data_IF_824441596952
#
_entry.id   IF_824441596952
#
_cell.length_a   1.000
_cell.length_b   1.000
_cell.length_c   1.000
_cell.angle_alpha   90.00
_cell.angle_beta   90.00
_cell.angle_gamma   90.00
#
_symmetry.space_group_name_H-M   'P 1'
#
loop_
_entity.id
_entity.type
_entity.pdbx_description
1 polymer ?
#
# COMPACT_ATOMS: atom_id res chain seq x y z
N UNK A 1 -25.45 19.33 -21.95
CA UNK A 1 -25.19 19.04 -23.01
C UNK A 1 -24.24 17.80 -23.47
N UNK A 2 -25.03 16.74 -24.02
CA UNK A 2 -24.36 15.23 -24.21
C UNK A 2 -23.31 15.59 -25.26
N UNK A 3 -22.02 14.60 -25.05
CA UNK A 3 -20.46 14.58 -25.79
C UNK A 3 -20.88 13.89 -26.87
N UNK A 4 -19.92 14.07 -27.89
CA UNK A 4 -19.37 12.99 -28.82
C UNK A 4 -18.90 12.14 -28.51
N UNK A 5 -18.53 11.14 -29.06
CA UNK A 5 -17.55 9.57 -28.50
C UNK A 5 -16.46 10.04 -28.85
N UNK A 6 -15.20 10.05 -28.35
CA UNK A 6 -13.55 10.44 -28.83
C UNK A 6 -13.87 9.41 -29.84
N UNK A 7 -12.78 9.74 -31.02
CA UNK A 7 -12.10 8.59 -32.69
C UNK A 7 -11.34 7.52 -31.83
N UNK A 8 -10.84 8.00 -30.67
CA UNK A 8 -9.52 6.98 -30.55
C UNK A 8 -9.47 6.81 -29.15
N UNK A 9 -9.10 5.77 -27.91
CA UNK A 9 -9.35 5.41 -26.74
C UNK A 9 -8.42 6.28 -26.11
N UNK A 10 -9.13 7.18 -25.33
CA UNK A 10 -8.81 8.20 -23.88
C UNK A 10 -7.63 6.99 -23.18
N UNK A 11 -7.17 5.94 -22.96
CA UNK A 11 -6.73 5.48 -21.92
C UNK A 11 -5.59 5.99 -20.99
N UNK A 12 -5.23 6.96 -21.50
CA UNK A 12 -4.52 7.90 -20.17
C UNK A 12 -5.61 9.02 -19.31
N UNK A 13 -6.36 9.39 -20.07
CA UNK A 13 -7.79 9.86 -18.92
C UNK A 13 -8.19 9.17 -17.96
N UNK A 14 -8.96 8.02 -18.47
CA UNK A 14 -9.07 6.69 -17.83
C UNK A 14 -8.37 6.33 -16.89
N UNK A 15 -6.77 6.08 -16.71
CA UNK A 15 -5.63 6.01 -16.03
C UNK A 15 -5.90 6.83 -14.78
N UNK A 16 -5.79 8.42 -15.36
CA UNK A 16 -6.08 9.19 -14.44
C UNK A 16 -7.67 9.09 -13.77
N UNK A 17 -8.42 9.16 -13.87
CA UNK A 17 -9.81 8.77 -13.49
C UNK A 17 -9.65 8.17 -12.99
N UNK A 18 -9.17 6.90 -12.80
CA UNK A 18 -8.88 5.44 -11.61
C UNK A 18 -8.19 5.95 -10.47
N UNK A 19 -7.04 6.23 -11.04
CA UNK A 19 -6.14 7.48 -9.59
C UNK A 19 -7.10 8.31 -8.82
N UNK A 20 -8.11 9.26 -9.11
CA UNK A 20 -8.37 9.96 -8.70
C UNK A 20 -10.11 9.54 -7.85
N UNK A 21 -9.98 8.43 -8.39
CA UNK A 21 -11.24 7.06 -7.90
C UNK A 21 -10.58 6.41 -6.83
N UNK A 22 -9.25 5.91 -7.04
CA UNK A 22 -8.35 5.35 -5.29
C UNK A 22 -8.54 7.00 -4.52
N UNK A 23 -8.11 7.71 -4.50
CA UNK A 23 -8.20 8.84 -3.77
C UNK A 23 -9.27 9.21 -3.14
N UNK A 24 -10.70 9.12 -4.05
CA UNK A 24 -11.98 9.58 -3.46
C UNK A 24 -12.60 8.12 -1.98
N UNK A 25 -11.98 7.11 -3.23
CA UNK A 25 -12.31 6.07 -2.00
C UNK A 25 -11.83 5.32 -0.73
N UNK A 26 -10.52 5.92 -0.61
CA UNK A 26 -9.76 6.28 0.46
C UNK A 26 -8.86 5.04 0.66
N UNK A 27 -8.81 4.20 -0.77
CA UNK A 27 -7.81 2.98 -0.85
C UNK A 27 -6.45 3.34 -0.31
N UNK A 28 -5.88 2.17 0.67
CA UNK A 28 -4.35 2.35 1.52
C UNK A 28 -3.78 1.07 0.79
N UNK A 29 -4.42 -0.18 0.68
CA UNK A 29 -4.03 -1.21 0.44
C UNK A 29 -4.17 -1.97 -1.27
N UNK A 30 -3.41 -3.07 -1.58
CA UNK A 30 -3.76 -4.08 -2.11
C UNK A 30 -3.93 -5.40 -1.31
N UNK A 31 -4.40 -6.71 -2.62
CA UNK A 31 -5.57 -6.21 -3.39
C UNK A 31 -6.51 -5.49 -2.75
N UNK A 32 -7.21 -4.92 -4.57
CA UNK A 32 -8.48 -4.00 -3.93
C UNK A 32 -9.79 -5.10 -4.07
N UNK A 33 -10.60 -4.79 -3.56
CA UNK A 33 -12.61 -5.23 -3.74
C UNK A 33 -12.87 -4.60 -4.23
N UNK A 34 -13.29 -4.65 -5.98
CA UNK A 34 -14.09 -3.50 -6.61
C UNK A 34 -15.47 -3.72 -5.98
N UNK A 35 -16.19 -4.96 -5.34
CA UNK A 35 -17.32 -4.88 -4.47
C UNK A 35 -17.73 -4.20 -3.87
N UNK A 36 -17.08 -4.16 -2.78
CA UNK A 36 -16.74 -3.30 -1.59
C UNK A 36 -16.41 -2.02 -2.07
N UNK A 37 -15.53 -1.40 -2.78
CA UNK A 37 -16.04 -0.32 -3.19
C UNK A 37 -17.06 -0.20 -4.11
N UNK A 38 -17.65 -0.31 -5.18
CA UNK A 38 -19.04 -0.52 -5.32
C UNK A 38 -19.72 0.03 -4.32
N UNK A 39 -20.16 -0.51 -3.38
CA UNK A 39 -20.95 -0.65 -2.00
C UNK A 39 -20.45 0.32 -1.24
N UNK A 40 -19.56 1.27 -1.35
CA UNK A 40 -19.11 2.66 -0.38
C UNK A 40 -19.42 3.66 -0.86
N UNK A 41 -19.90 3.46 -2.34
CA UNK A 41 -20.35 4.53 -3.38
C UNK A 41 -21.78 4.79 -3.76
N UNK A 42 -22.76 3.23 -2.91
CA UNK A 42 -24.23 2.86 -3.30
C UNK A 42 -24.22 2.83 -4.40
N UNK A 43 -23.02 1.70 -5.02
CA UNK A 43 -23.60 1.31 -6.22
C UNK A 43 -23.71 0.10 -5.89
N UNK A 44 -24.71 -1.29 -6.45
CA UNK A 44 -25.57 -2.29 -6.39
C UNK A 44 -24.87 -2.93 -7.05
N UNK A 45 -23.79 -4.38 -6.95
CA UNK A 45 -23.44 -5.18 -7.52
C UNK A 45 -24.47 -6.53 -6.95
N UNK A 46 -24.96 -7.44 -8.00
CA UNK A 46 -25.18 -8.81 -7.94
C UNK A 46 -24.76 -9.39 -8.63
N UNK A 47 -24.84 -10.85 -8.52
CA UNK A 47 -24.60 -12.02 -9.03
C UNK A 47 -25.12 -12.64 -9.72
N UNK A 48 -25.79 -13.25 -11.31
CA UNK A 48 -26.92 -13.25 -12.25
C UNK A 48 -27.95 -14.41 -10.77
N UNK A 49 -27.08 -15.53 -10.12
CA UNK A 49 -27.89 -16.37 -9.18
C UNK A 49 -28.83 -15.55 -8.20
N UNK A 50 -27.82 -14.47 -7.59
CA UNK A 50 -28.66 -13.26 -6.88
C UNK A 50 -29.66 -12.54 -7.31
N UNK A 51 -29.63 -11.84 -8.93
CA UNK A 51 -30.68 -11.34 -9.36
C UNK A 51 -32.32 -12.34 -9.59
N UNK A 52 -31.70 -13.65 -10.11
CA UNK A 52 -32.79 -14.65 -10.42
C UNK A 52 -33.16 -14.76 -9.25
N UNK A 53 -32.87 -15.00 -7.83
CA UNK A 53 -33.51 -15.62 -6.87
C UNK A 53 -34.46 -14.10 -6.06
N UNK A 54 -33.87 -13.16 -6.63
CA UNK A 54 -34.58 -11.37 -6.40
C UNK A 54 -36.28 -11.76 -7.05
N UNK A 55 -35.57 -12.18 -8.20
CA UNK A 55 -36.69 -11.58 -9.65
C UNK A 55 -37.52 -12.76 -9.57
N UNK A 56 -37.11 -14.19 -9.19
CA UNK A 56 -37.81 -14.70 -9.49
C UNK A 56 -37.96 -15.75 -11.21
N UNK A 57 -37.09 -14.87 -11.86
CA UNK A 57 -36.96 -14.72 -13.57
C UNK A 57 -35.47 -16.08 -13.82
N UNK A 58 -35.24 -16.90 -14.47
CA UNK A 58 -34.08 -16.87 -15.10
C UNK A 58 -33.34 -16.09 -16.11
N UNK A 59 -31.93 -15.81 -15.49
CA UNK A 59 -31.20 -14.96 -16.50
C UNK A 59 -32.05 -13.33 -16.45
N UNK A 60 -32.11 -12.84 -15.80
CA UNK A 60 -33.60 -11.25 -16.02
C UNK A 60 -32.60 -10.39 -16.67
N UNK A 61 -31.67 -10.87 -16.75
CA UNK A 61 -30.65 -9.28 -17.53
C UNK A 61 -29.59 -10.18 -18.81
N UNK A 62 -30.39 -11.22 -19.68
CA UNK A 62 -29.94 -11.58 -20.50
C UNK A 62 -28.25 -12.07 -20.41
N UNK A 63 -27.76 -12.43 -19.37
CA UNK A 63 -25.91 -12.27 -19.17
C UNK A 63 -25.27 -13.60 -19.76
N UNK A 64 -26.04 -14.87 -19.00
CA UNK A 64 -25.29 -16.14 -19.84
C UNK A 64 -26.21 -16.52 -21.36
N UNK A 65 -27.42 -16.08 -21.78
CA UNK A 65 -27.90 -16.01 -22.98
C UNK A 65 -27.08 -15.29 -24.03
N UNK A 66 -26.00 -14.42 -23.37
CA UNK A 66 -24.86 -13.65 -24.21
C UNK A 66 -23.37 -14.60 -24.26
N UNK A 67 -23.09 -15.56 -24.85
CA UNK A 67 -21.39 -15.89 -24.50
C UNK A 67 -20.76 -15.08 -24.55
N UNK A 68 -20.60 -14.04 -25.19
CA UNK A 68 -20.03 -13.03 -25.20
C UNK A 68 -20.10 -11.24 -24.04
N UNK A 69 -20.82 -11.89 -22.86
CA UNK A 69 -21.35 -10.83 -21.72
C UNK A 69 -20.88 -11.51 -20.24
N UNK A 70 -20.13 -10.70 -19.48
CA UNK A 70 -19.38 -11.45 -18.19
C UNK A 70 -20.46 -10.36 -17.47
N UNK A 71 -20.50 -9.39 -17.86
CA UNK A 71 -21.37 -8.62 -16.76
C UNK A 71 -22.42 -7.25 -17.47
N UNK A 72 -22.89 -6.55 -16.93
CA UNK A 72 -23.57 -5.33 -17.88
C UNK A 72 -23.91 -4.69 -16.40
N UNK A 73 -23.58 -3.15 -16.89
CA UNK A 73 -24.54 -2.45 -15.56
C UNK A 73 -24.99 -1.23 -16.26
N UNK A 74 -26.45 -1.22 -15.62
CA UNK A 74 -27.69 -0.53 -15.49
C UNK A 74 -27.89 0.45 -14.62
N UNK A 75 -28.40 1.74 -15.25
CA UNK A 75 -28.81 3.10 -14.76
C UNK A 75 -30.30 2.65 -14.13
N UNK A 76 -30.66 2.22 -12.91
CA UNK A 76 -31.76 2.58 -12.35
C UNK A 76 -32.99 3.79 -12.62
N UNK A 77 -33.98 3.38 -12.69
CA UNK A 77 -35.35 4.48 -12.49
C UNK A 77 -35.09 5.82 -11.43
N UNK A 78 -34.37 5.26 -10.42
CA UNK A 78 -33.81 6.36 -9.04
C UNK A 78 -32.71 6.75 -8.88
N UNK A 79 -31.77 6.67 -10.40
CA UNK A 79 -30.88 7.12 -10.67
C UNK A 79 -29.31 6.03 -9.87
N UNK A 80 -29.57 5.26 -9.67
CA UNK A 80 -28.36 4.14 -8.90
C UNK A 80 -27.95 3.55 -9.52
N UNK A 81 -26.94 3.14 -9.62
CA UNK A 81 -25.97 2.43 -10.79
C UNK A 81 -26.35 0.72 -10.31
N UNK A 82 -26.75 -0.35 -10.75
CA UNK A 82 -26.62 -1.67 -11.00
C UNK A 82 -25.66 -2.26 -11.63
N UNK A 83 -24.32 -3.02 -11.30
CA UNK A 83 -23.68 -4.06 -11.74
C UNK A 83 -24.22 -5.62 -11.68
N UNK A 84 -24.81 -6.08 -12.61
CA UNK A 84 -24.82 -7.84 -12.39
C UNK A 84 -23.69 -8.54 -13.32
N UNK A 85 -23.22 -9.71 -13.06
CA UNK A 85 -21.89 -10.14 -13.37
C UNK A 85 -22.50 -11.72 -13.29
N UNK A 86 -22.19 -12.81 -13.92
CA UNK A 86 -21.86 -14.20 -13.72
C UNK A 86 -20.81 -14.42 -13.24
N UNK A 87 -21.32 -15.06 -12.36
CA UNK A 87 -20.43 -15.47 -11.46
C UNK A 87 -19.79 -17.19 -11.62
N UNK A 88 -20.41 -17.75 -12.85
CA UNK A 88 -20.57 -19.14 -12.97
C UNK A 88 -19.49 -19.37 -14.02
N UNK A 89 -18.96 -17.90 -14.55
CA UNK A 89 -18.09 -18.41 -15.94
C UNK A 89 -16.58 -18.35 -15.66
N UNK A 90 -16.06 -17.42 -14.71
CA UNK A 90 -14.69 -17.49 -14.47
C UNK A 90 -14.24 -17.88 -12.99
N UNK A 91 -12.58 -17.49 -13.24
CA UNK A 91 -11.72 -17.42 -12.04
C UNK A 91 -12.12 -16.59 -11.11
N UNK A 92 -11.70 -16.35 -9.79
CA UNK A 92 -11.95 -14.94 -8.90
C UNK A 92 -11.64 -13.67 -10.00
N UNK A 93 -10.08 -13.73 -10.04
CA UNK A 93 -9.27 -12.82 -10.63
C UNK A 93 -10.08 -11.70 -12.29
N UNK A 94 -10.63 -12.82 -12.73
CA UNK A 94 -11.76 -12.66 -13.65
C UNK A 94 -13.31 -11.99 -13.34
N UNK A 95 -13.81 -12.71 -12.00
CA UNK A 95 -14.91 -11.70 -11.62
C UNK A 95 -14.36 -10.25 -11.03
N UNK A 96 -12.61 -10.16 -11.02
CA UNK A 96 -12.53 -9.04 -10.00
C UNK A 96 -12.65 -8.11 -10.88
N UNK A 97 -11.80 -8.46 -12.35
CA UNK A 97 -11.32 -7.63 -13.24
C UNK A 97 -12.72 -7.44 -13.89
N UNK A 98 -13.91 -8.41 -14.33
CA UNK A 98 -15.39 -7.89 -14.75
C UNK A 98 -15.84 -7.01 -13.78
N UNK A 99 -15.80 -7.15 -12.47
CA UNK A 99 -16.70 -5.59 -11.73
C UNK A 99 -15.71 -4.26 -11.72
N UNK A 100 -14.34 -4.53 -11.60
CA UNK A 100 -13.64 -3.08 -12.16
C UNK A 100 -13.65 -2.51 -13.37
N UNK A 101 -13.81 -3.30 -14.59
CA UNK A 101 -14.35 -3.03 -15.82
C UNK A 101 -15.86 -2.23 -15.75
N UNK A 102 -16.76 -2.44 -15.23
CA UNK A 102 -18.24 -2.48 -15.20
C UNK A 102 -18.35 -0.93 -14.18
N UNK A 103 -16.96 -1.11 -13.71
CA UNK A 103 -17.15 0.45 -12.46
C UNK A 103 -16.23 1.65 -13.28
N UNK A 104 -15.32 0.95 -14.46
CA UNK A 104 -14.87 1.79 -15.45
C UNK A 104 -16.04 2.71 -15.70
N UNK A 105 -17.01 1.54 -16.44
CA UNK A 105 -18.29 2.58 -17.43
C UNK A 105 -18.68 4.01 -16.41
N UNK A 106 -19.02 3.40 -15.37
CA UNK A 106 -19.76 4.41 -14.37
C UNK A 106 -19.16 5.33 -14.39
N UNK A 107 -17.80 5.18 -13.49
CA UNK A 107 -16.48 6.14 -13.14
C UNK A 107 -16.43 7.43 -14.59
N UNK A 108 -16.04 6.65 -15.55
CA UNK A 108 -15.94 7.46 -16.63
C UNK A 108 -17.31 8.56 -17.92
N UNK A 109 -18.31 7.77 -17.12
CA UNK A 109 -20.06 8.69 -17.14
C UNK A 109 -20.18 8.03 -18.48
N UNK A 110 -19.76 6.52 -19.08
CA UNK A 110 -19.90 6.01 -20.45
C UNK A 110 -21.54 5.69 -20.78
N UNK A 111 -22.65 5.56 -19.93
CA UNK A 111 -23.71 4.79 -19.61
C UNK A 111 -24.60 6.67 -20.03
N UNK A 112 -24.34 8.21 -19.80
CA UNK A 112 -24.87 9.30 -19.37
C UNK A 112 -24.19 10.16 -19.75
N UNK A 113 -22.98 10.00 -20.51
CA UNK A 113 -22.13 11.38 -21.27
C UNK A 113 -22.49 11.45 -22.70
N UNK A 114 -23.17 10.42 -23.37
CA UNK A 114 -22.73 10.55 -24.79
C UNK A 114 -24.41 10.04 -25.23
N UNK A 115 -24.25 10.79 -26.32
CA UNK A 115 -25.95 11.15 -27.00
C UNK A 115 -26.17 9.39 -27.69
N UNK A 116 -25.72 8.72 -27.83
CA UNK A 116 -25.19 7.36 -28.32
C UNK A 116 -25.39 6.15 -27.74
N UNK A 117 -25.47 6.46 -26.31
CA UNK A 117 -25.37 5.30 -25.21
C UNK A 117 -26.15 4.34 -25.60
N UNK A 118 -26.05 3.30 -24.93
CA UNK A 118 -27.03 2.52 -25.28
C UNK A 118 -28.63 2.70 -24.77
N UNK A 119 -29.20 3.82 -23.71
CA UNK A 119 -29.62 4.50 -23.20
C UNK A 119 -30.67 4.92 -24.15
N UNK A 120 -29.57 5.84 -25.11
CA UNK A 120 -30.06 6.83 -25.69
C UNK A 120 -30.28 6.68 -27.61
N UNK A 121 -29.41 5.78 -28.16
CA UNK A 121 -29.32 5.36 -29.68
C UNK A 121 -28.00 4.37 -29.73
N UNK A 122 -28.53 2.91 -30.00
CA UNK A 122 -27.60 2.16 -30.42
C UNK A 122 -25.94 2.60 -31.06
N UNK A 123 -25.04 2.46 -30.10
CA UNK A 123 -23.46 2.49 -31.06
C UNK A 123 -23.01 1.99 -31.83
N UNK A 124 -22.20 2.40 -32.64
CA UNK A 124 -21.56 1.32 -33.70
C UNK A 124 -20.52 0.91 -33.35
N UNK A 125 -19.98 -0.12 -33.71
CA UNK A 125 -18.50 -1.31 -33.02
C UNK A 125 -17.38 -0.77 -32.85
N UNK A 126 -17.47 0.33 -33.28
CA UNK A 126 -16.50 1.04 -33.26
C UNK A 126 -16.21 2.45 -32.07
N UNK A 127 -17.50 2.95 -32.15
CA UNK A 127 -18.07 3.58 -30.95
C UNK A 127 -17.48 2.55 -29.27
N UNK A 128 -18.49 1.88 -29.25
CA UNK A 128 -18.09 0.40 -28.61
C UNK A 128 -16.51 0.26 -28.40
N UNK A 129 -16.08 -0.02 -29.45
CA UNK A 129 -14.82 -0.30 -29.15
C UNK A 129 -13.66 0.53 -28.48
N UNK A 130 -13.98 2.10 -28.47
CA UNK A 130 -13.36 3.17 -27.80
C UNK A 130 -13.51 2.92 -26.46
N UNK A 131 -15.18 3.01 -25.79
CA UNK A 131 -15.39 3.03 -24.77
C UNK A 131 -15.09 1.75 -23.80
N UNK A 132 -14.87 0.73 -24.47
CA UNK A 132 -14.71 -0.68 -23.32
C UNK A 132 -13.19 -0.71 -23.48
N UNK A 133 -12.03 -0.12 -24.56
CA UNK A 133 -10.65 0.04 -24.79
C UNK A 133 -10.71 1.04 -23.27
N UNK A 134 -11.46 2.79 -23.03
CA UNK A 134 -10.84 2.97 -21.74
C UNK A 134 -11.33 2.47 -20.48
N UNK A 135 -12.38 1.93 -20.23
CA UNK A 135 -13.15 0.78 -19.30
C UNK A 135 -11.53 -0.18 -18.76
N UNK A 136 -11.33 -0.57 -20.25
CA UNK A 136 -9.98 -1.95 -19.43
C UNK A 136 -8.80 -1.04 -18.71
N UNK A 137 -8.44 0.45 -19.13
CA UNK A 137 -7.54 0.93 -19.05
C UNK A 137 -7.64 1.61 -17.84
N UNK A 138 -9.27 1.91 -17.03
CA UNK A 138 -9.58 2.12 -16.01
C UNK A 138 -9.32 0.87 -14.77
N UNK A 139 -9.68 -0.71 -15.35
CA UNK A 139 -9.59 -1.55 -14.35
C UNK A 139 -8.17 -1.88 -14.28
N UNK A 140 -7.74 -1.68 -15.11
CA UNK A 140 -6.21 -2.58 -15.15
C UNK A 140 -5.04 -1.14 -13.96
N UNK A 141 -5.66 0.26 -14.42
CA UNK A 141 -4.96 1.18 -13.11
C UNK A 141 -5.16 1.01 -12.14
N UNK A 142 -6.64 0.97 -12.03
CA UNK A 142 -7.82 0.85 -10.39
C UNK A 142 -6.89 -0.37 -10.04
N UNK A 143 -6.87 -1.39 -10.20
CA UNK A 143 -6.40 -3.01 -9.62
C UNK A 143 -5.22 -2.94 -8.96
N UNK A 144 -4.51 -2.49 -10.45
CA UNK A 144 -2.67 -2.42 -9.90
C UNK A 144 -1.87 -1.23 -10.30
N UNK A 145 -2.04 -0.30 -9.88
CA UNK A 145 -2.01 0.90 -9.78
C UNK A 145 -0.04 0.88 -10.10
N UNK A 146 0.12 1.67 -11.48
CA UNK A 146 1.83 1.72 -11.89
C UNK A 146 2.76 1.68 -10.64
N UNK A 147 2.69 3.29 -9.77
CA UNK A 147 3.08 3.81 -8.55
C UNK A 147 3.55 3.12 -7.96
N UNK A 148 2.35 2.10 -6.92
CA UNK A 148 2.48 1.12 -5.91
C UNK A 148 2.87 0.18 -6.53
N UNK A 149 2.84 -0.42 -7.83
CA UNK A 149 3.51 -1.66 -8.24
C UNK A 149 5.00 -1.53 -8.24
N UNK A 150 5.35 -0.22 -8.57
CA UNK A 150 7.09 0.07 -8.60
C UNK A 150 7.69 0.29 -7.33
N UNK A 151 6.61 0.96 -6.39
CA UNK A 151 7.24 1.20 -4.96
C UNK A 151 7.03 -0.01 -3.99
N UNK A 152 6.14 -1.35 -4.68
CA UNK A 152 6.70 -2.50 -4.11
C UNK A 152 7.62 -3.26 -4.40
N UNK A 153 8.33 -3.10 -5.87
CA UNK A 153 8.86 -3.60 -6.54
C UNK A 153 8.50 -4.85 -6.94
N UNK A 154 7.19 -5.18 -7.34
CA UNK A 154 6.18 -6.07 -7.78
C UNK A 154 5.54 -6.02 -9.26
N UNK A 155 7.28 -5.98 -9.99
CA UNK A 155 6.86 -5.34 -11.48
C UNK A 155 6.40 -6.72 -12.08
N UNK A 156 6.90 -7.97 -11.87
CA UNK A 156 6.38 -9.07 -12.72
C UNK A 156 5.26 -9.84 -12.44
N UNK A 157 4.56 -10.46 -13.64
CA UNK A 157 3.45 -11.25 -13.75
C UNK A 157 3.27 -11.89 -12.69
N UNK A 158 3.95 -12.84 -12.35
CA UNK A 158 3.77 -13.55 -11.11
C UNK A 158 3.68 -12.45 -9.92
N UNK A 159 4.04 -11.55 -9.85
CA UNK A 159 4.30 -10.86 -8.50
C UNK A 159 2.74 -10.18 -8.63
N UNK A 160 2.36 -9.44 -9.50
CA UNK A 160 1.32 -8.59 -10.09
C UNK A 160 0.06 -9.73 -9.72
N UNK A 161 0.03 -10.90 -10.05
CA UNK A 161 -1.00 -11.84 -10.05
C UNK A 161 -1.45 -12.22 -8.68
N UNK A 162 -0.41 -12.39 -7.95
CA UNK A 162 -0.44 -12.58 -6.56
C UNK A 162 -0.64 -11.40 -5.19
N UNK A 163 -0.73 -10.71 -6.02
CA UNK A 163 -0.49 -8.95 -5.26
C UNK A 163 -2.10 -8.35 -5.37
N UNK A 164 -2.06 -8.38 -6.63
CA UNK A 164 -3.88 -7.45 -7.16
C UNK A 164 -4.85 -8.39 -7.00
N UNK A 165 -4.65 -9.93 -7.54
CA UNK A 165 -5.47 -11.08 -8.00
C UNK A 165 -6.13 -11.23 -9.01
N UNK A 166 -5.25 -10.65 -9.85
CA UNK A 166 -5.62 -10.20 -11.48
C UNK A 166 -5.19 -11.86 -12.12
N UNK A 167 -5.95 -11.88 -13.23
CA UNK A 167 -6.01 -13.00 -14.24
C UNK A 167 -4.01 -13.10 -14.43
N UNK A 168 -3.60 -13.98 -15.19
CA UNK A 168 -2.79 -14.70 -15.74
C UNK A 168 -2.15 -13.74 -17.18
N UNK A 169 -3.71 -13.12 -17.96
CA UNK A 169 -3.77 -12.34 -18.89
C UNK A 169 -3.62 -11.29 -18.41
N UNK A 170 -4.39 -10.82 -17.64
CA UNK A 170 -4.14 -8.98 -17.37
C UNK A 170 -3.17 -8.78 -16.25
N UNK A 171 -2.58 -9.81 -15.78
CA UNK A 171 -0.92 -9.28 -14.99
C UNK A 171 0.30 -9.58 -16.15
N UNK A 172 0.09 -10.12 -17.16
CA UNK A 172 0.55 -10.10 -17.99
C UNK A 172 0.64 -9.20 -19.17
N UNK A 173 -0.48 -8.66 -19.73
CA UNK A 173 0.07 -6.91 -20.22
C UNK A 173 0.23 -5.84 -19.12
N UNK A 174 -0.21 -6.14 -18.02
CA UNK A 174 0.16 -5.13 -16.57
C UNK A 174 2.06 -5.29 -16.77
N UNK A 175 2.60 -6.15 -16.86
CA UNK A 175 4.22 -6.29 -16.66
C UNK A 175 4.33 -5.76 -18.08
N UNK A 176 4.37 -5.78 -18.93
CA UNK A 176 4.74 -5.59 -20.64
C UNK A 176 4.55 -3.43 -20.42
N UNK A 177 3.38 -3.27 -20.00
CA UNK A 177 2.93 -1.94 -19.43
C UNK A 177 4.15 -1.32 -18.92
N UNK A 178 4.55 -1.81 -17.89
CA UNK A 178 5.50 -1.35 -16.60
C UNK A 178 6.69 -1.12 -17.39
N UNK A 179 7.35 -1.95 -17.87
CA UNK A 179 8.60 -2.19 -18.63
C UNK A 179 8.48 -1.06 -19.51
N UNK A 180 7.69 -0.61 -20.20
CA UNK A 180 7.79 0.90 -20.76
C UNK A 180 7.04 1.89 -19.86
N UNK A 181 7.22 1.81 -18.57
CA UNK A 181 6.24 3.07 -17.97
C UNK A 181 6.99 3.93 -17.76
N UNK A 182 6.98 4.89 -18.10
CA UNK A 182 7.57 6.43 -17.83
C UNK A 182 6.30 7.34 -17.23
N UNK A 183 6.53 8.29 -15.88
CA UNK A 183 5.63 8.34 -15.30
C UNK A 183 5.63 9.83 -16.39
N UNK A 184 4.67 10.83 -16.91
CA UNK A 184 4.52 12.09 -17.29
C UNK A 184 3.98 12.90 -16.53
N UNK A 185 5.45 14.20 -16.79
CA UNK A 185 4.88 15.51 -15.73
C UNK A 185 3.81 16.11 -15.60
N UNK A 186 2.63 15.87 -16.80
CA UNK A 186 1.37 16.19 -16.70
C UNK A 186 0.64 15.17 -15.39
N UNK A 187 1.01 14.00 -14.85
CA UNK A 187 0.49 13.37 -13.99
C UNK A 187 0.99 13.53 -13.10
N UNK A 188 2.23 14.11 -12.55
CA UNK A 188 3.61 13.69 -11.15
C UNK A 188 2.39 14.24 -9.95
N UNK A 189 1.33 15.56 -9.88
CA UNK A 189 0.93 15.75 -8.71
C UNK A 189 0.13 14.43 -8.44
N UNK A 190 -1.21 13.97 -9.42
CA UNK A 190 -1.64 12.78 -9.22
C UNK A 190 -0.95 11.14 -8.59
N UNK A 191 -0.13 11.13 -9.04
CA UNK A 191 1.05 10.13 -9.03
C UNK A 191 1.56 10.16 -7.22
N UNK A 192 2.29 11.40 -6.71
CA UNK A 192 2.55 11.75 -5.46
C UNK A 192 1.46 11.45 -5.00
N UNK A 193 -0.14 11.90 -5.07
CA UNK A 193 -0.96 11.66 -4.20
C UNK A 193 -1.28 10.12 -3.70
N UNK A 194 -1.74 9.46 -4.96
CA UNK A 194 -1.41 7.68 -4.64
C UNK A 194 -0.44 7.48 -4.13
N UNK A 195 0.74 7.75 -4.33
CA UNK A 195 1.88 7.14 -3.23
C UNK A 195 1.86 7.25 -2.14
N UNK A 196 1.56 8.49 -2.37
CA UNK A 196 1.83 9.00 -0.47
C UNK A 196 0.07 8.04 0.29
N UNK A 197 -1.04 8.34 -0.67
CA UNK A 197 -1.86 7.18 0.05
C UNK A 197 -1.38 5.92 0.38
N UNK A 198 -0.76 5.39 -0.48
CA UNK A 198 -0.47 3.85 -0.08
C UNK A 198 1.21 3.85 0.69
N UNK A 199 1.41 4.99 0.73
CA UNK A 199 3.15 4.98 1.43
C UNK A 199 2.91 3.85 2.90
N UNK A 200 2.50 4.02 3.90
CA UNK A 200 2.50 2.50 5.10
C UNK A 200 2.27 1.49 4.31
N UNK A 201 1.32 1.11 3.13
CA UNK A 201 1.44 -0.43 2.67
C UNK A 201 2.90 -0.94 1.61
N UNK A 202 3.39 0.37 1.17
CA UNK A 202 4.81 0.22 0.63
C UNK A 202 5.84 -0.04 1.53
N UNK A 203 5.32 0.91 2.52
CA UNK A 203 7.15 1.43 3.28
C UNK A 203 7.08 0.28 4.43
N UNK A 204 5.86 -0.51 4.84
CA UNK A 204 5.84 -1.40 5.88
C UNK A 204 6.12 -2.80 5.15
N UNK A 205 5.81 -2.91 4.05
CA UNK A 205 5.75 -4.28 3.05
C UNK A 205 4.93 -4.70 3.45
N UNK A 206 3.45 -4.46 3.50
CA UNK A 206 2.22 -5.31 3.67
C UNK A 206 2.00 -6.08 2.71
N UNK A 207 2.39 -5.75 1.31
CA UNK A 207 2.55 -6.83 0.00
C UNK A 207 3.30 -7.83 0.33
N UNK A 208 4.29 -8.51 1.37
CA UNK A 208 4.73 -9.18 1.46
C UNK A 208 3.88 -10.38 1.99
N UNK A 209 2.76 -9.87 2.94
CA UNK A 209 1.34 -11.58 2.95
C UNK A 209 0.73 -11.62 1.90
N UNK A 210 0.93 -11.02 0.65
CA UNK A 210 0.23 -11.48 -0.65
C UNK A 210 1.12 -12.31 -1.27
N UNK A 211 2.47 -12.08 -1.33
CA UNK A 211 3.62 -12.65 -2.13
C UNK A 211 4.33 -14.27 -1.45
N UNK A 212 3.84 -14.06 0.06
CA UNK A 212 4.40 -15.45 1.07
C UNK A 212 3.76 -15.83 2.01
N UNK A 213 3.49 -17.65 1.47
CA UNK A 213 2.71 -17.86 2.53
C UNK A 213 3.54 -19.23 3.41
N UNK A 214 4.99 -18.90 3.22
CA UNK A 214 6.14 -19.61 4.19
C UNK A 214 6.67 -19.16 5.34
N UNK A 215 5.88 -19.31 6.04
CA UNK A 215 6.64 -18.93 7.46
C UNK A 215 7.45 -19.98 8.24
N UNK A 216 8.39 -18.99 9.09
CA UNK A 216 9.16 -19.69 10.77
C UNK A 216 8.05 -20.27 11.51
N UNK A 217 8.28 -21.16 12.21
CA UNK A 217 7.40 -21.88 12.96
C UNK A 217 7.26 -21.16 14.03
N UNK A 218 9.33 -20.63 14.84
CA UNK A 218 9.28 -19.99 15.98
C UNK A 218 8.46 -18.44 16.27
N UNK A 219 9.25 -17.39 15.38
CA UNK A 219 9.19 -15.85 15.53
C UNK A 219 8.02 -15.24 14.02
N UNK A 220 7.26 -16.18 13.26
CA UNK A 220 6.49 -15.97 12.43
C UNK A 220 7.07 -15.17 11.18
N UNK A 221 8.36 -15.18 11.00
CA UNK A 221 9.09 -13.69 9.59
C UNK A 221 9.02 -14.46 8.47
N UNK A 222 8.29 -14.49 7.57
CA UNK A 222 8.23 -14.61 6.32
C UNK A 222 9.55 -15.57 5.76
N UNK A 223 9.49 -16.20 5.01
CA UNK A 223 10.29 -17.02 4.19
C UNK A 223 11.02 -16.71 2.87
N UNK A 224 11.09 -16.04 2.90
CA UNK A 224 11.68 -15.63 1.20
C UNK A 224 12.01 -15.91 -0.02
N UNK A 225 12.73 -16.99 0.39
CA UNK A 225 13.17 -17.93 -0.75
C UNK A 225 13.52 -19.58 -0.48
N UNK A 226 13.19 -20.51 -1.24
CA UNK A 226 13.02 -21.60 -0.35
C UNK A 226 14.99 -22.17 -0.84
N UNK A 227 15.68 -21.28 -0.88
CA UNK A 227 17.15 -21.64 0.05
C UNK A 227 17.83 -21.42 0.82
N UNK A 228 16.26 -20.78 1.62
CA UNK A 228 17.21 -20.11 2.99
C UNK A 228 16.95 -21.76 3.95
N UNK A 229 18.19 -21.41 4.68
CA UNK A 229 18.42 -22.98 5.41
C UNK A 229 18.10 -22.67 7.15
N UNK A 230 18.39 -20.91 7.18
CA UNK A 230 17.91 -21.01 8.82
C UNK A 230 17.11 -19.73 8.68
N UNK A 231 16.67 -19.43 9.66
CA UNK A 231 15.72 -18.46 9.72
C UNK A 231 16.23 -17.37 9.79
N UNK A 232 16.31 -16.26 9.17
CA UNK A 232 17.26 -14.77 9.27
C UNK A 232 16.77 -13.86 10.38
N UNK A 233 15.91 -14.29 10.99
CA UNK A 233 15.19 -13.73 12.38
C UNK A 233 15.43 -14.07 13.99
N UNK A 234 15.07 -15.91 13.47
CA UNK A 234 15.75 -16.61 15.15
C UNK A 234 16.88 -17.26 15.17
N UNK A 235 17.44 -17.36 13.59
CA UNK A 235 18.25 -18.42 13.43
C UNK A 235 18.26 -19.91 13.40
N UNK A 236 16.63 -20.20 13.61
CA UNK A 236 15.99 -21.55 13.47
C UNK A 236 15.98 -22.75 12.22
N UNK A 237 16.42 -23.72 11.93
CA UNK A 237 16.38 -24.29 10.38
C UNK A 237 15.12 -23.81 9.81
N UNK A 238 15.10 -23.57 8.87
CA UNK A 238 13.64 -23.42 7.90
C UNK A 238 12.95 -24.67 7.72
N UNK A 239 12.21 -25.24 9.07
CA UNK A 239 11.07 -25.97 8.71
C UNK A 239 10.39 -25.33 8.58
N UNK A 240 9.07 -24.65 7.21
CA UNK A 240 8.28 -24.11 7.04
C UNK A 240 7.28 -24.68 7.30
N UNK A 241 5.96 -23.68 7.45
CA UNK A 241 4.35 -24.14 7.71
C UNK A 241 3.69 -23.23 7.12
N UNK A 242 2.63 -23.58 6.21
CA UNK A 242 1.96 -22.99 5.25
C UNK A 242 1.32 -22.00 6.45
N UNK A 243 0.97 -20.90 6.34
CA UNK A 243 0.16 -20.03 7.24
C UNK A 243 0.05 -18.80 6.06
N UNK A 244 -0.82 -18.33 6.10
CA UNK A 244 -1.60 -16.96 5.37
C UNK A 244 -1.14 -15.65 6.16
N UNK A 245 -0.60 -15.56 7.12
CA UNK A 245 -0.25 -15.06 7.97
C UNK A 245 1.48 -14.73 8.67
N UNK A 246 1.94 -13.84 8.41
CA UNK A 246 3.51 -13.85 9.18
C UNK A 246 4.16 -12.27 9.53
N UNK A 247 4.95 -12.12 9.96
CA UNK A 247 5.26 -10.55 10.90
C UNK A 247 6.18 -10.64 10.13
N UNK A 248 6.42 -9.29 9.51
CA UNK A 248 7.56 -8.39 9.11
C UNK A 248 8.53 -7.55 9.93
N UNK A 249 9.27 -7.95 10.27
CA UNK A 249 10.30 -7.37 11.11
C UNK A 249 10.79 -5.97 10.47
N UNK A 250 10.64 -4.75 10.23
CA UNK A 250 11.22 -3.94 9.96
C UNK A 250 11.72 -2.78 10.95
N UNK A 251 12.63 -3.53 11.86
CA UNK A 251 13.04 -2.55 12.92
C UNK A 251 14.53 -2.33 12.79
N UNK A 252 14.81 -2.80 11.64
CA UNK A 252 16.52 -3.05 11.32
C UNK A 252 17.01 -1.51 10.79
N UNK A 253 18.13 -1.38 10.45
CA UNK A 253 18.78 0.01 9.91
C UNK A 253 17.87 0.10 8.57
N UNK A 254 17.52 1.18 7.55
CA UNK A 254 17.27 1.03 6.58
C UNK A 254 19.04 0.95 5.68
N UNK A 255 18.67 0.19 4.84
CA UNK A 255 19.70 -0.23 3.69
C UNK A 255 19.45 -0.66 2.60
N UNK A 256 20.39 0.28 1.53
CA UNK A 256 20.46 0.59 0.32
C UNK A 256 21.93 0.06 -0.37
N UNK A 257 21.46 -0.84 -1.71
CA UNK A 257 22.74 -1.80 -2.12
C UNK A 257 23.66 -2.31 -1.35
N UNK A 258 23.00 -3.09 -0.26
CA UNK A 258 23.64 -3.92 0.56
C UNK A 258 24.04 -2.54 1.85
N UNK A 259 24.39 -1.56 2.13
CA UNK A 259 25.21 -0.84 3.16
C UNK A 259 23.62 0.13 3.63
N UNK A 260 23.42 0.36 5.05
CA UNK A 260 23.21 1.30 5.51
C UNK A 260 23.03 2.63 5.44
N UNK A 261 22.31 3.25 4.81
CA UNK A 261 22.07 4.31 4.73
C UNK A 261 22.69 5.51 5.01
N UNK A 262 22.01 5.41 6.28
CA UNK A 262 22.65 6.45 7.81
C UNK A 262 23.69 5.35 8.74
N UNK A 263 24.57 5.66 9.23
CA UNK A 263 25.33 5.21 10.35
C UNK A 263 24.66 4.35 11.46
N UNK A 264 24.02 3.40 11.91
CA UNK A 264 22.80 2.69 12.95
C UNK A 264 23.25 3.76 14.15
N UNK A 265 24.58 4.06 14.32
CA UNK A 265 25.13 4.17 16.06
C UNK A 265 24.92 5.98 15.74
N UNK A 266 26.00 6.94 15.04
CA UNK A 266 26.16 7.88 14.60
C UNK A 266 25.15 8.75 14.19
N UNK A 267 24.25 8.09 13.28
CA UNK A 267 23.30 8.74 12.67
C UNK A 267 23.37 9.71 11.47
N UNK A 268 24.99 9.21 11.07
CA UNK A 268 25.66 10.39 10.03
C UNK A 268 25.09 9.96 8.53
N UNK A 269 25.07 10.50 7.37
CA UNK A 269 24.64 9.57 6.03
C UNK A 269 25.82 9.39 5.94
N UNK A 270 25.62 8.12 4.99
CA UNK A 270 26.87 7.43 4.22
C UNK A 270 26.61 7.56 2.75
N UNK A 271 27.46 8.44 2.44
CA UNK A 271 27.76 8.94 0.98
C UNK A 271 28.69 7.94 0.29
N UNK A 272 29.64 7.11 0.76
CA UNK A 272 30.70 6.68 -0.27
C UNK A 272 30.45 4.80 0.17
N UNK A 273 30.98 4.19 -0.66
CA UNK A 273 30.80 2.61 -0.27
C UNK A 273 31.62 2.42 0.77
N UNK A 274 31.12 1.73 1.86
CA UNK A 274 31.58 1.60 3.52
C UNK A 274 31.48 0.36 3.93
N UNK A 275 32.33 -0.19 4.48
CA UNK A 275 31.95 -1.33 5.01
C UNK A 275 31.43 -1.33 6.58
N UNK A 276 32.48 -0.38 7.04
CA UNK A 276 32.23 0.51 8.33
C UNK A 276 32.25 1.76 8.35
N UNK A 277 31.95 2.44 9.56
CA UNK A 277 31.42 3.98 9.28
C UNK A 277 32.76 4.81 9.62
N UNK A 278 33.00 5.78 8.67
CA UNK A 278 34.74 6.50 8.80
C UNK A 278 34.95 7.57 10.28
N UNK A 279 33.64 7.80 10.97
CA UNK A 279 33.31 8.62 12.30
C UNK A 279 33.70 7.70 13.46
N UNK A 280 32.97 6.17 13.37
CA UNK A 280 32.42 5.78 14.87
C UNK A 280 32.87 4.07 14.51
N UNK A 281 33.15 3.77 13.76
CA UNK A 281 33.55 2.38 12.94
C UNK A 281 32.21 1.03 13.22
N UNK A 282 31.67 1.68 13.03
CA UNK A 282 30.14 0.36 13.47
C UNK A 282 30.15 -0.23 12.13
N UNK A 283 29.64 -1.57 12.02
CA UNK A 283 29.16 -2.10 10.77
C UNK A 283 28.08 -1.03 9.81
N UNK A 284 28.63 -0.85 8.43
CA UNK A 284 27.61 -0.77 7.85
C UNK A 284 26.77 -1.56 6.61
N UNK A 285 27.41 -2.43 6.72
CA UNK A 285 26.98 -3.46 5.76
C UNK A 285 26.65 -4.98 6.94
N UNK A 286 25.35 -5.54 6.70
CA UNK A 286 25.25 -6.50 7.75
C UNK A 286 25.70 -7.81 6.99
N UNK A 287 26.63 -8.67 7.26
CA UNK A 287 27.01 -9.84 6.78
C UNK A 287 27.35 -11.29 7.87
N UNK A 288 27.21 -11.95 7.65
CA UNK A 288 27.50 -13.09 8.78
C UNK A 288 29.01 -12.94 9.26
N UNK A 289 28.90 -13.51 10.75
CA UNK A 289 30.12 -13.31 11.55
C UNK A 289 31.30 -14.21 10.96
N UNK A 290 30.37 -16.10 10.31
CA UNK A 290 31.50 -16.94 10.21
C UNK A 290 32.47 -16.37 9.40
N UNK A 291 33.78 -16.79 9.65
CA UNK A 291 34.85 -16.69 8.67
C UNK A 291 34.86 -17.82 7.51
N UNK A 292 33.79 -18.83 6.97
CA UNK A 292 33.99 -19.45 6.41
C UNK A 292 32.31 -18.95 5.74
N UNK A 293 31.74 -17.98 6.19
CA UNK A 293 30.41 -17.47 5.22
C UNK A 293 30.58 -16.20 4.49
N UNK A 294 31.02 -15.80 3.48
CA UNK A 294 30.52 -14.11 3.09
C UNK A 294 29.49 -13.85 2.63
N UNK A 295 28.16 -14.38 3.20
CA UNK A 295 26.91 -14.16 2.88
C UNK A 295 26.21 -12.56 3.41
N UNK A 296 26.11 -11.44 3.07
CA UNK A 296 25.21 -10.27 3.00
C UNK A 296 23.69 -10.58 3.80
N UNK A 297 23.37 -9.24 4.29
CA UNK A 297 22.03 -9.58 4.33
C UNK A 297 21.42 -8.28 4.67
N UNK A 298 20.11 -8.18 4.67
CA UNK A 298 19.42 -7.14 4.92
C UNK A 298 19.81 -6.51 5.90
N UNK A 299 18.88 -4.90 6.37
CA UNK A 299 19.08 -4.37 8.01
C UNK A 299 18.36 -5.13 8.98
N UNK A 300 17.51 -6.26 8.70
CA UNK A 300 16.66 -6.90 9.48
C UNK A 300 17.03 -8.26 9.93
N UNK A 301 18.13 -8.55 9.43
CA UNK A 301 18.58 -9.98 9.48
C UNK A 301 19.33 -10.22 10.77
N UNK A 302 18.72 -10.94 11.59
CA UNK A 302 20.06 -11.36 12.62
C UNK A 302 20.78 -12.61 12.49
N UNK A 303 20.56 -13.20 12.03
CA UNK A 303 20.88 -14.69 11.74
C UNK A 303 20.99 -14.80 9.90
N UNK A 304 22.33 -15.63 9.31
CA UNK A 304 23.03 -16.16 8.29
C UNK A 304 21.62 -16.85 7.67
N UNK A 305 21.39 -16.72 6.70
CA UNK A 305 19.93 -17.51 6.03
C UNK A 305 20.69 -18.87 5.32
N UNK A 306 22.24 -19.02 5.44
CA UNK A 306 22.58 -19.34 4.59
C UNK A 306 23.51 -20.59 5.98
N UNK A 307 24.01 -20.26 6.87
CA UNK A 307 25.11 -21.01 8.16
C UNK A 307 24.21 -21.36 9.32
N UNK A 308 23.31 -20.26 9.73
CA UNK A 308 22.59 -19.96 10.84
C UNK A 308 23.55 -18.87 11.82
N UNK A 309 24.60 -18.73 11.58
CA UNK A 309 25.25 -17.92 12.44
C UNK A 309 24.75 -16.29 12.26
N UNK A 310 25.20 -15.91 13.88
CA UNK A 310 24.36 -14.49 14.14
C UNK A 310 25.32 -13.22 12.86
N UNK A 311 24.59 -11.93 12.65
CA UNK A 311 25.14 -11.58 11.80
C UNK A 311 25.35 -10.19 12.18
N UNK A 312 26.60 -9.19 11.27
CA UNK A 312 27.40 -7.91 12.35
C UNK A 312 26.16 -7.33 12.59
N UNK A 313 25.12 -6.78 12.22
CA UNK A 313 24.30 -5.80 12.88
C UNK A 313 23.94 -6.94 14.54
N UNK A 314 23.80 -7.91 14.21
CA UNK A 314 22.86 -8.32 15.48
C UNK A 314 24.09 -8.53 16.57
N UNK A 315 25.43 -9.22 16.23
CA UNK A 315 26.32 -9.11 16.85
C UNK A 315 27.00 -7.72 17.51
N UNK A 316 27.00 -6.84 17.25
CA UNK A 316 27.00 -5.93 17.66
C UNK A 316 26.24 -4.83 18.22
N UNK A 317 24.96 -5.37 18.43
CA UNK A 317 23.83 -5.00 19.34
C UNK A 317 23.32 -4.12 18.27
N UNK A 318 23.39 -3.64 17.46
CA UNK A 318 22.63 -2.75 16.70
C UNK A 318 21.05 -3.13 16.24
N UNK A 319 20.77 -4.46 15.93
CA UNK A 319 19.42 -4.71 16.45
C UNK A 319 19.20 -5.70 17.69
N UNK A 320 18.38 -5.54 18.19
CA UNK A 320 17.57 -5.96 19.37
C UNK A 320 17.40 -8.15 19.30
N UNK A 321 17.18 -9.31 19.89
CA UNK A 321 16.67 -9.91 19.79
C UNK A 321 15.18 -9.76 18.98
N UNK A 322 14.50 -10.77 18.62
CA UNK A 322 13.09 -11.47 18.28
C UNK A 322 11.94 -10.94 18.88
N UNK A 323 12.30 -11.54 19.95
CA UNK A 323 11.40 -11.09 20.81
C UNK A 323 11.13 -9.91 21.46
N UNK A 324 12.19 -9.06 21.75
CA UNK A 324 12.15 -7.48 21.96
C UNK A 324 11.40 -7.02 21.00
N UNK A 325 11.93 -7.02 19.62
CA UNK A 325 11.59 -6.34 18.41
C UNK A 325 9.89 -6.88 18.54
N UNK A 326 9.29 -8.02 18.62
CA UNK A 326 7.88 -8.40 18.61
C UNK A 326 7.01 -7.70 19.47
N UNK A 327 7.68 -8.19 20.75
CA UNK A 327 6.54 -7.39 21.61
C UNK A 327 7.13 -5.57 21.30
N UNK A 328 7.89 -4.85 20.91
CA UNK A 328 7.70 -3.30 20.52
C UNK A 328 6.25 -3.33 19.47
N UNK A 329 6.16 -4.30 18.88
CA UNK A 329 5.23 -4.34 17.66
C UNK A 329 4.07 -4.69 18.14
N UNK A 330 4.11 -5.51 19.20
CA UNK A 330 2.26 -5.71 19.99
C UNK A 330 1.95 -4.21 20.44
N UNK A 331 2.98 -3.60 21.43
CA UNK A 331 2.42 -2.40 22.50
C UNK A 331 2.48 -1.39 21.15
N UNK A 332 2.98 -1.35 19.59
CA UNK A 332 2.69 -0.10 18.72
C UNK A 332 1.16 -0.54 18.53
N UNK A 333 0.82 -1.67 18.35
CA UNK A 333 -0.25 -2.08 18.04
C UNK A 333 -1.40 -1.72 18.69
N UNK A 334 -1.27 -2.35 19.66
CA UNK A 334 -2.38 -2.05 20.51
C UNK A 334 -2.35 -0.76 21.21
N UNK A 335 -1.51 0.57 21.01
CA UNK A 335 -1.63 1.87 21.27
C UNK A 335 -2.39 2.52 20.22
N UNK A 336 -1.83 2.04 19.02
CA UNK A 336 -2.76 2.36 17.76
C UNK A 336 -4.21 2.06 17.58
N UNK A 337 -4.47 0.95 18.36
CA UNK A 337 -6.31 0.87 18.85
C UNK A 337 -6.21 1.59 19.85
N UNK A 338 -6.13 2.05 20.34
CA UNK A 338 -6.39 2.66 21.71
C UNK A 338 -6.36 3.84 21.52
N UNK A 339 -5.72 4.85 20.51
CA UNK A 339 -5.62 6.06 19.93
C UNK A 339 -6.50 6.09 18.75
N UNK A 340 -7.08 5.05 17.99
CA UNK A 340 -8.45 4.97 17.21
C UNK A 340 -9.45 5.20 17.44
N UNK A 341 -9.36 4.26 18.90
CA UNK A 341 -10.74 4.84 19.46
C UNK A 341 -11.28 5.73 20.28
N UNK A 342 -9.93 6.82 20.78
CA UNK A 342 -10.45 7.93 21.33
C UNK A 342 -10.58 8.90 20.55
N UNK A 343 -11.74 9.38 20.56
CA UNK A 343 -12.50 10.62 19.82
C UNK A 343 -11.77 12.09 19.93
N UNK A 344 -11.13 11.94 21.33
CA UNK A 344 -11.08 13.71 21.87
C UNK A 344 -9.53 14.23 21.13
N UNK A 345 -8.57 13.56 20.58
CA UNK A 345 -7.42 13.83 19.84
C UNK A 345 -7.96 13.43 18.26
N UNK A 346 -9.23 13.80 17.65
CA UNK A 346 -9.37 13.74 16.09
C UNK A 346 -9.45 12.42 15.78
N UNK A 347 -8.93 12.20 14.42
CA UNK A 347 -8.84 11.02 13.76
C UNK A 347 -7.28 10.21 13.34
N UNK A 348 -6.97 9.66 13.37
CA UNK A 348 -5.72 8.70 12.45
C UNK A 348 -5.06 9.49 11.71
N UNK A 349 -4.24 10.28 11.50
CA UNK A 349 -3.43 10.90 10.51
C UNK A 349 -2.53 9.91 9.86
N UNK A 350 -3.43 8.79 8.85
CA UNK A 350 -2.87 8.08 7.71
C UNK A 350 -1.51 8.61 7.13
N UNK A 351 -1.56 9.42 6.97
CA UNK A 351 -0.13 10.79 6.30
C UNK A 351 1.02 10.88 6.83
N UNK A 352 0.97 10.40 8.49
CA UNK A 352 2.29 10.96 9.03
C UNK A 352 3.44 9.78 8.62
N UNK A 353 3.24 8.88 8.67
CA UNK A 353 4.51 7.97 8.06
C UNK A 353 4.95 8.67 6.93
N UNK A 354 4.28 9.33 6.12
CA UNK A 354 4.64 10.16 4.52
C UNK A 354 5.85 11.40 5.31
N UNK A 355 5.14 12.10 6.30
CA UNK A 355 5.50 13.07 6.42
C UNK A 355 6.87 13.24 7.65
N UNK A 356 6.92 11.95 7.97
CA UNK A 356 8.32 11.41 8.77
C UNK A 356 9.33 10.80 7.38
N UNK A 357 9.03 10.51 6.46
CA UNK A 357 9.43 10.54 5.76
C UNK A 357 9.98 11.37 4.62
N UNK A 358 9.27 12.83 4.27
CA UNK A 358 9.87 14.02 4.36
C UNK A 358 10.72 14.51 5.06
N UNK A 359 10.32 14.37 6.64
CA UNK A 359 11.69 15.00 6.93
C UNK A 359 12.84 14.25 6.95
N UNK A 360 13.04 12.85 6.95
CA UNK A 360 14.01 11.66 6.14
C UNK A 360 14.94 12.17 4.93
N UNK A 361 14.45 12.21 4.13
CA UNK A 361 14.58 13.55 2.51
C UNK A 361 15.22 14.35 2.55
N UNK A 362 14.84 15.50 3.49
CA UNK A 362 14.73 16.82 3.60
C UNK A 362 16.07 16.56 4.56
N UNK A 363 16.89 15.43 4.51
CA UNK A 363 18.13 15.49 5.62
C UNK A 363 18.00 15.78 7.11
N UNK A 364 16.49 15.93 7.54
CA UNK A 364 16.07 15.68 9.14
C UNK A 364 16.76 13.99 9.83
N UNK A 365 17.49 13.55 9.39
CA UNK A 365 17.86 12.37 10.01
C UNK A 365 17.33 11.59 11.30
N UNK A 366 17.95 12.84 12.15
CA UNK A 366 17.90 12.32 14.06
C UNK A 366 16.34 12.90 14.13
N UNK A 367 15.65 14.15 13.66
CA UNK A 367 14.60 13.94 13.86
C UNK A 367 13.69 12.55 13.21
N UNK A 368 13.93 12.43 12.31
CA UNK A 368 13.54 11.29 11.94
C UNK A 368 13.47 9.91 12.41
N UNK A 369 14.62 9.56 13.33
CA UNK A 369 15.28 8.72 13.95
C UNK A 369 14.45 8.64 15.35
N UNK A 370 14.27 10.06 15.68
CA UNK A 370 13.75 9.97 17.24
C UNK A 370 12.16 9.80 16.84
N UNK A 371 11.51 10.48 15.84
CA UNK A 371 9.77 9.91 15.30
C UNK A 371 9.50 8.60 15.16
N UNK A 372 10.53 7.65 15.02
CA UNK A 372 10.18 6.55 14.21
C UNK A 372 9.03 6.06 15.04
N UNK A 373 8.53 5.34 14.58
CA UNK A 373 7.45 4.47 15.73
C UNK A 373 6.63 5.37 16.26
N UNK A 374 6.45 6.52 15.96
CA UNK A 374 5.38 7.59 16.47
C UNK A 374 4.30 7.81 16.10
N UNK A 375 3.01 7.97 16.46
CA UNK A 375 1.75 7.50 15.54
C UNK A 375 0.87 8.93 16.01
N UNK A 376 1.12 9.47 14.38
CA UNK A 376 -0.21 11.02 14.59
C UNK A 376 -1.02 11.14 14.82
N UNK A 377 -2.12 11.54 15.46
CA UNK A 377 -3.49 12.41 15.11
C UNK A 377 -3.42 13.22 14.83
N UNK A 378 -4.49 13.73 14.60
CA UNK A 378 -5.09 14.78 13.89
C UNK A 378 -6.32 15.70 14.34
N UNK A 379 -6.48 16.39 14.78
CA UNK A 379 -7.66 17.57 15.05
C UNK A 379 -8.04 19.03 14.71
N UNK A 380 -8.70 19.22 13.15
CA UNK A 380 -8.53 20.26 12.93
C UNK A 380 -7.03 21.27 12.06
N UNK A 381 -6.64 21.73 13.51
CA UNK A 381 -5.18 22.46 13.08
C UNK A 381 -4.15 22.28 13.72
N UNK A 382 -4.71 21.08 14.97
CA UNK A 382 -3.50 20.40 16.36
C UNK A 382 -2.64 19.21 15.47
N UNK A 383 -2.09 18.82 15.41
CA UNK A 383 -1.19 17.33 15.52
C UNK A 383 -0.99 17.04 16.78
N UNK A 384 -1.37 15.88 17.35
CA UNK A 384 -0.99 14.93 18.55
C UNK A 384 0.11 14.56 17.83
N UNK A 385 1.08 14.10 18.23
CA UNK A 385 2.19 12.57 18.45
C UNK A 385 2.56 12.13 19.39
N UNK A 386 1.82 10.83 19.30
CA UNK A 386 2.40 9.77 20.71
C UNK A 386 3.83 9.15 20.01
N UNK A 387 4.65 9.00 21.39
CA UNK A 387 5.70 8.40 20.82
C UNK A 387 6.21 7.44 22.34
N UNK A 388 6.69 6.65 22.53
CA UNK A 388 7.61 5.86 23.31
C UNK A 388 9.23 6.38 23.82
N UNK A 389 9.17 6.96 22.82
CA UNK A 389 10.79 7.58 23.24
C UNK A 389 11.00 8.78 23.90
N UNK A 390 11.65 8.85 24.73
CA UNK A 390 11.86 10.04 25.83
C UNK A 390 12.67 11.21 25.04
N UNK A 391 13.25 10.56 23.76
CA UNK A 391 13.82 11.76 22.85
C UNK A 391 12.83 12.30 21.95
N UNK A 392 12.14 11.67 21.64
CA UNK A 392 10.95 11.62 20.44
C UNK A 392 9.72 13.05 21.09
N UNK A 393 9.43 12.58 22.67
CA UNK A 393 8.75 13.67 23.49
C UNK A 393 9.27 14.79 23.72
N UNK A 394 10.51 15.15 23.83
CA UNK A 394 11.35 16.28 24.07
C UNK A 394 11.51 16.87 22.82
N UNK A 395 11.34 16.63 21.85
CA UNK A 395 11.69 17.27 20.33
C UNK A 395 10.50 17.57 19.74
N UNK A 396 9.45 16.56 19.83
CA UNK A 396 7.64 17.96 19.83
C UNK A 396 7.32 18.98 20.98
N UNK A 397 7.77 18.75 21.72
CA UNK A 397 8.15 20.11 23.21
C UNK A 397 8.83 21.16 22.24
N UNK A 398 9.97 20.71 21.86
CA UNK A 398 11.08 22.24 21.41
C UNK A 398 9.98 22.76 19.94
N UNK A 399 9.65 24.27 20.21
CA UNK A 399 9.25 25.07 19.45
C UNK A 399 9.79 25.24 17.85
N UNK A 400 10.62 25.12 17.75
CA UNK A 400 11.46 24.73 16.30
C UNK A 400 10.97 23.63 15.66
N UNK A 401 11.26 22.42 16.50
CA UNK A 401 10.93 21.04 15.62
C UNK A 401 9.44 21.29 15.37
N UNK A 402 9.02 21.90 16.74
CA UNK A 402 7.17 21.45 16.35
C UNK A 402 6.83 22.45 15.03
N UNK A 403 7.10 23.69 15.06
CA UNK A 403 7.43 24.22 13.83
C UNK A 403 7.64 23.80 12.33
N UNK A 404 8.80 23.44 12.37
CA UNK A 404 9.46 22.72 11.34
C UNK A 404 8.25 21.70 10.56
N UNK A 405 7.80 20.46 12.13
CA UNK A 405 6.82 19.70 11.38
C UNK A 405 5.46 20.26 10.42
N UNK A 406 4.61 21.36 11.29
CA UNK A 406 3.65 21.92 11.23
C UNK A 406 4.27 22.36 8.94
N UNK A 407 5.12 23.05 9.13
CA UNK A 407 5.96 24.02 8.09
C UNK A 407 5.68 22.59 7.27
N UNK A 408 6.29 21.39 6.75
CA UNK A 408 5.80 20.31 6.35
C UNK A 408 5.25 19.88 5.81
N UNK A 409 4.12 19.71 6.79
CA UNK A 409 2.35 19.52 6.66
C UNK A 409 1.50 20.85 5.67
N UNK A 410 2.15 21.88 6.16
CA UNK A 410 1.22 22.48 5.22
C UNK A 410 1.96 22.66 3.53
N UNK A 411 3.31 22.51 3.70
CA UNK A 411 4.08 22.86 2.36
C UNK A 411 3.41 22.06 1.77
N UNK A 412 3.65 20.46 1.95
CA UNK A 412 3.51 19.13 0.70
C UNK A 412 2.14 18.78 1.64
N UNK A 413 1.92 18.60 2.72
CA UNK A 413 -0.07 18.13 2.13
C UNK A 413 -0.89 19.09 1.98
N UNK A 414 -0.73 20.42 2.40
CA UNK A 414 -1.62 21.61 2.39
C UNK A 414 -2.82 21.25 3.15
N UNK A 415 -2.35 21.08 4.95
CA UNK A 415 -3.35 21.07 5.56
C UNK A 415 -2.60 21.96 6.51
N UNK A 416 -3.43 23.11 7.29
CA UNK A 416 -2.86 24.41 8.08
C UNK A 416 -2.77 23.37 9.53
N UNK A 417 -1.54 23.47 10.15
CA UNK A 417 -1.20 22.91 11.73
C UNK A 417 -0.57 24.15 11.92
N UNK A 418 -1.41 24.60 13.03
CA UNK A 418 -0.95 25.65 13.96
C UNK A 418 -0.22 25.10 14.91
N UNK A 419 -0.30 23.60 15.65
CA UNK A 419 -0.05 23.33 17.01
C UNK A 419 0.55 22.08 16.76
N UNK A 420 1.45 21.72 17.80
CA UNK A 420 1.75 20.04 17.44
C UNK A 420 1.85 19.92 19.02
N UNK A 421 1.54 18.84 19.34
CA UNK A 421 1.57 18.41 21.01
C UNK A 421 1.81 16.94 21.26
N UNK A 422 2.44 16.27 22.01
CA UNK A 422 3.05 16.04 22.57
C UNK A 422 1.43 14.59 23.29
N UNK A 423 1.13 13.52 22.49
CA UNK A 423 0.68 12.21 23.03
C UNK A 423 0.94 11.48 23.77
N UNK A 424 0.30 11.11 25.24
CA UNK A 424 0.43 10.05 26.01
C UNK A 424 -0.67 8.88 26.05
N UNK A 425 -0.30 7.70 26.54
CA UNK A 425 -1.34 6.65 26.94
C UNK A 425 -1.09 6.21 28.08
N UNK A 426 -1.75 6.15 29.14
CA UNK A 426 -1.63 5.55 30.52
C UNK A 426 -1.78 4.37 30.20
N UNK A 427 -0.97 3.79 31.72
CA UNK A 427 -1.33 1.80 31.60
C UNK A 427 -2.87 1.57 31.73
N UNK A 428 -3.67 2.27 32.35
CA UNK A 428 -5.10 1.98 31.90
C UNK A 428 -5.66 2.31 30.53
N UNK A 429 -4.58 2.62 29.39
CA UNK A 429 -5.59 3.33 28.37
C UNK A 429 -5.81 4.34 28.46
N UNK A 430 -6.14 5.52 29.37
CA UNK A 430 -6.36 7.12 29.22
C UNK A 430 -5.56 7.18 28.23
N UNK A 431 -6.23 8.36 26.89
CA UNK A 431 -5.33 8.76 26.29
C UNK A 431 -4.97 10.59 26.79
N UNK A 432 -3.94 11.39 26.42
CA UNK A 432 -4.11 12.63 27.53
C UNK A 432 -3.25 13.31 26.71
N UNK A 433 -2.71 14.49 26.62
CA UNK A 433 -1.87 15.15 25.62
C UNK A 433 -1.33 16.00 26.83
N UNK A 434 0.14 17.03 27.09
CA UNK A 434 0.84 17.22 27.59
C UNK A 434 0.73 19.28 26.69
N UNK A 435 0.20 20.28 27.08
CA UNK A 435 0.15 21.72 26.04
C UNK A 435 1.26 22.27 26.35
#
# INVERSE_FOLDING_TARGET
MAKKIPLYPRRDYAKKLAKEFLLQSKITSLPIDPIAVCKQHGFTVKSVLEAENTINEFDPFEIRVNPNCDAKTYLTSEGKYLIVYDEAVFSEGRIIWTIAHELGHIVLKHLIHFEQTEIHKGLTDRENEVLENEADAFASEFLAPAEILLGCNCGTKGKIIKLCGLSDEAAGYKEEYLKKYKPDEKYRLINQKIYRQFYSFIHNKEFFHALHYKVCPVCKNYIFSPRERFCRICGGKVTAHTLMEGIIYNDGPEVKTNQAVFCPKCLKPQKQRLTTCSDCGTALVNKCISPSCNKRHDGTSRYCFACGAPTSFFYEGLLCNWENAREKQLSYNLINQLLEMDQETGRIFTEWPYVLNLIKENGHFLLYTALKGSIGKIDYDTLYVYSDSPASKRLIKDNRTAEYIAKQIKRYLKIPILEVLSLEVNADGTVFFEE
#
